data_IF_594791606552
#
_entry.id   IF_594791606552
#
_cell.length_a   1.000
_cell.length_b   1.000
_cell.length_c   1.000
_cell.angle_alpha   90.00
_cell.angle_beta   90.00
_cell.angle_gamma   90.00
#
_symmetry.space_group_name_H-M   'P 1'
#
loop_
_entity.id
_entity.type
_entity.pdbx_description
1 polymer ?
#
# COMPACT_ATOMS: atom_id res chain seq x y z
N UNK A 1 -5.97 33.49 -19.14
CA UNK A 1 -5.01 32.66 -19.72
C UNK A 1 -5.56 32.80 -21.06
N UNK A 2 -3.61 32.46 -21.36
CA UNK A 2 -3.59 32.52 -23.25
C UNK A 2 -3.65 30.79 -23.30
N UNK A 3 -3.59 30.83 -24.94
CA UNK A 3 -3.19 28.99 -25.05
C UNK A 3 -2.15 28.82 -24.78
N UNK A 4 -0.96 29.88 -25.04
CA UNK A 4 0.41 29.59 -24.30
C UNK A 4 0.52 29.36 -23.01
N UNK A 5 -0.04 29.56 -21.92
CA UNK A 5 0.02 29.15 -20.50
C UNK A 5 0.03 27.68 -20.55
N UNK A 6 -1.03 27.42 -21.29
CA UNK A 6 -1.73 26.17 -21.28
C UNK A 6 -0.71 24.84 -22.17
N UNK A 7 -0.46 25.64 -23.23
CA UNK A 7 0.91 24.52 -23.95
C UNK A 7 1.78 23.98 -22.47
N UNK A 8 2.31 25.62 -21.81
CA UNK A 8 3.32 25.39 -21.36
C UNK A 8 2.86 24.42 -19.79
N UNK A 9 1.98 24.23 -19.73
CA UNK A 9 1.12 23.81 -18.24
C UNK A 9 1.57 22.30 -19.02
N UNK A 10 0.84 21.88 -19.89
CA UNK A 10 0.62 20.63 -20.80
C UNK A 10 1.85 19.87 -20.68
N UNK A 11 3.07 20.47 -20.96
CA UNK A 11 4.56 20.22 -21.51
C UNK A 11 5.24 19.79 -19.80
N UNK A 12 5.00 20.39 -19.12
CA UNK A 12 5.65 20.51 -17.68
C UNK A 12 5.06 19.30 -17.00
N UNK A 13 3.76 18.98 -17.06
CA UNK A 13 2.77 17.70 -16.58
C UNK A 13 3.57 16.35 -17.71
N UNK A 14 4.26 16.46 -18.66
CA UNK A 14 4.37 15.59 -19.93
C UNK A 14 5.80 15.07 -18.92
N UNK A 15 6.51 16.07 -19.07
CA UNK A 15 8.39 15.98 -18.57
C UNK A 15 8.21 15.57 -17.03
N UNK A 16 7.19 16.09 -16.69
CA UNK A 16 7.35 15.09 -15.00
C UNK A 16 7.39 13.49 -14.94
N UNK A 17 5.86 13.44 -15.69
CA UNK A 17 5.74 11.95 -16.15
C UNK A 17 7.24 10.97 -16.95
N UNK A 18 7.50 11.52 -17.84
CA UNK A 18 8.68 11.27 -18.69
C UNK A 18 9.43 10.87 -17.59
N UNK A 19 9.88 11.92 -16.64
CA UNK A 19 11.26 11.86 -15.65
C UNK A 19 10.90 10.77 -14.57
N UNK A 20 9.74 10.57 -14.15
CA UNK A 20 8.91 9.49 -13.38
C UNK A 20 9.79 8.11 -13.52
N UNK A 21 10.35 7.31 -13.27
CA UNK A 21 10.61 6.16 -13.62
C UNK A 21 9.55 5.05 -13.19
N UNK A 22 9.50 4.00 -13.65
CA UNK A 22 8.21 3.23 -14.19
C UNK A 22 8.70 2.39 -12.91
N UNK A 23 9.89 2.09 -11.77
CA UNK A 23 10.16 2.11 -10.85
C UNK A 23 9.59 2.30 -9.63
N UNK A 24 9.24 3.65 -9.06
CA UNK A 24 9.04 4.74 -8.62
C UNK A 24 7.06 4.56 -8.22
N UNK A 25 6.85 4.10 -9.79
CA UNK A 25 5.49 3.96 -10.03
C UNK A 25 5.21 2.01 -9.30
N UNK A 26 6.32 1.34 -8.98
CA UNK A 26 6.08 -0.08 -8.94
C UNK A 26 5.80 0.08 -6.97
N UNK A 27 6.95 1.24 -6.41
CA UNK A 27 7.41 1.00 -5.17
C UNK A 27 6.13 1.82 -4.33
N UNK A 28 5.11 3.29 -5.37
CA UNK A 28 4.71 3.35 -4.48
C UNK A 28 3.15 2.62 -4.43
N UNK A 29 3.00 2.02 -5.28
CA UNK A 29 1.50 0.94 -5.60
C UNK A 29 1.80 -0.09 -4.10
N UNK A 30 3.03 -0.69 -4.46
CA UNK A 30 3.13 -1.69 -3.33
C UNK A 30 3.28 -0.94 -1.40
N UNK A 31 3.38 -0.24 -1.29
CA UNK A 31 3.17 0.86 -0.20
C UNK A 31 2.22 1.41 -0.07
N UNK A 32 1.07 1.21 -0.66
CA UNK A 32 -0.25 2.03 -0.39
C UNK A 32 -1.20 0.61 -0.90
N UNK A 33 -0.97 -0.35 -0.43
CA UNK A 33 -2.04 -1.81 -0.88
C UNK A 33 -2.33 -1.66 0.91
N UNK A 34 -2.96 -1.35 1.19
CA UNK A 34 -3.21 -1.94 2.72
C UNK A 34 -4.00 -2.96 2.12
N UNK A 35 -4.02 -4.02 3.15
CA UNK A 35 -4.58 -5.77 2.92
C UNK A 35 -6.04 -5.19 2.96
N UNK A 36 -6.86 -5.38 1.92
CA UNK A 36 -8.16 -6.23 1.91
C UNK A 36 -8.52 -6.44 3.53
N UNK A 37 -8.40 -7.38 4.19
CA UNK A 37 -8.71 -7.86 5.39
C UNK A 37 -8.03 -6.52 6.72
N UNK A 38 -7.34 -5.80 6.50
CA UNK A 38 -7.34 -4.93 7.38
C UNK A 38 -8.16 -3.42 6.94
N UNK A 39 -8.52 -3.19 6.12
CA UNK A 39 -9.44 -2.23 5.16
C UNK A 39 -11.13 -2.78 5.88
N UNK A 40 -11.38 -4.32 6.35
CA UNK A 40 -12.55 -4.53 6.22
C UNK A 40 -12.65 -4.83 8.17
N UNK A 41 -11.46 -5.64 8.61
CA UNK A 41 -11.51 -6.22 9.65
C UNK A 41 -10.42 -5.89 10.62
N UNK A 42 -9.40 -4.20 10.52
CA UNK A 42 -8.72 -3.85 11.19
C UNK A 42 -7.81 -4.85 11.33
N UNK A 43 -7.49 -4.58 13.06
CA UNK A 43 -6.52 -5.87 13.48
C UNK A 43 -7.09 -7.16 13.94
N UNK A 44 -8.02 -7.40 13.87
CA UNK A 44 -8.94 -8.57 14.32
C UNK A 44 -8.30 -9.99 13.82
N UNK A 45 -7.88 -9.96 12.13
CA UNK A 45 -7.04 -11.14 12.37
C UNK A 45 -5.63 -11.47 12.93
N UNK A 46 -4.79 -10.07 13.40
CA UNK A 46 -3.69 -10.49 13.76
C UNK A 46 -3.86 -10.70 15.54
N UNK A 47 -5.13 -10.17 16.33
CA UNK A 47 -5.27 -10.52 17.66
C UNK A 47 -6.08 -12.59 17.74
N UNK A 48 -6.58 -12.76 16.77
CA UNK A 48 -6.77 -13.75 16.19
C UNK A 48 -5.76 -14.96 15.89
N UNK A 49 -5.12 -14.89 15.56
CA UNK A 49 -4.04 -15.48 15.17
C UNK A 49 -3.21 -15.50 16.75
N UNK A 50 -3.00 -14.60 17.38
CA UNK A 50 -2.25 -14.70 18.94
C UNK A 50 -3.01 -15.35 19.59
N UNK A 51 -4.44 -15.35 19.53
CA UNK A 51 -5.15 -16.00 21.00
C UNK A 51 -5.11 -17.98 20.25
N UNK A 52 -5.00 -18.33 19.00
CA UNK A 52 -4.86 -19.52 18.19
C UNK A 52 -3.07 -19.81 18.67
N UNK A 53 -2.36 -18.87 18.49
CA UNK A 53 -0.93 -19.05 19.01
C UNK A 53 -0.76 -19.84 20.56
N UNK A 54 -1.50 -18.85 21.19
CA UNK A 54 -1.22 -18.98 22.31
C UNK A 54 -1.91 -20.32 23.28
N UNK A 55 -3.07 -20.73 22.47
CA UNK A 55 -3.65 -22.18 22.61
C UNK A 55 -2.48 -23.00 22.27
N UNK A 56 -2.07 -22.84 21.47
CA UNK A 56 -1.40 -24.18 20.40
C UNK A 56 -0.48 -24.55 21.60
N UNK A 57 0.62 -23.42 21.44
CA UNK A 57 1.65 -23.54 23.03
C UNK A 57 0.92 -23.84 24.35
N UNK A 58 -0.33 -23.93 24.97
CA UNK A 58 -0.47 -24.16 26.07
C UNK A 58 -0.74 -26.19 25.72
N UNK A 59 -1.25 -26.11 24.79
CA UNK A 59 -1.68 -27.68 24.03
C UNK A 59 0.00 -28.01 23.82
N UNK A 60 0.99 -27.77 23.19
CA UNK A 60 2.26 -28.33 22.97
C UNK A 60 3.18 -28.40 24.38
N UNK A 61 2.76 -27.36 25.35
CA UNK A 61 3.01 -27.18 27.18
C UNK A 61 2.90 -28.61 27.41
N UNK A 62 1.52 -29.61 27.14
CA UNK A 62 1.12 -30.47 28.09
C UNK A 62 1.17 -31.91 27.22
N UNK A 63 1.87 -31.94 26.24
CA UNK A 63 2.44 -33.55 25.84
C UNK A 63 3.78 -33.34 26.09
#
# INVERSE_FOLDING_TARGET
MSFKDWITYLLERLVWFMETPREERKKMRNIRKEPWATRWFGMIPLSMKMAVEKQKSRLRSRS
#
